data_IF_525261227950
#
_entry.id   IF_525261227950
#
_cell.length_a   1.000
_cell.length_b   1.000
_cell.length_c   1.000
_cell.angle_alpha   90.00
_cell.angle_beta   90.00
_cell.angle_gamma   90.00
#
_symmetry.space_group_name_H-M   'P 1'
#
loop_
_entity.id
_entity.type
_entity.pdbx_description
1 polymer ?
#
# COMPACT_ATOMS: atom_id res chain seq x y z
N UNK A 1 -2.84 -4.24 12.72
CA UNK A 1 -1.90 -4.85 11.34
C UNK A 1 -0.58 -4.74 11.90
N UNK A 2 0.24 -5.62 11.49
CA UNK A 2 1.69 -6.21 11.92
C UNK A 2 2.45 -5.43 10.66
N UNK A 3 3.49 -5.21 11.41
CA UNK A 3 4.32 -4.47 9.83
C UNK A 3 5.53 -5.14 10.05
N UNK A 4 6.11 -5.90 8.77
CA UNK A 4 7.16 -6.80 9.07
C UNK A 4 8.74 -5.30 9.12
N UNK A 5 9.49 -6.20 9.23
CA UNK A 5 11.00 -5.42 9.45
C UNK A 5 11.32 -4.74 7.94
N UNK A 6 11.05 -5.39 7.13
CA UNK A 6 11.64 -5.62 5.61
C UNK A 6 10.47 -4.22 5.36
N UNK A 7 9.01 -4.24 5.35
CA UNK A 7 8.31 -3.04 5.05
C UNK A 7 8.61 -1.40 5.97
N UNK A 8 8.85 -1.87 7.57
CA UNK A 8 9.20 -0.38 7.44
C UNK A 8 10.73 0.11 7.81
N UNK A 9 11.70 -1.00 6.87
CA UNK A 9 12.89 -0.22 6.70
C UNK A 9 12.43 0.46 4.87
N UNK A 10 11.93 0.10 4.59
CA UNK A 10 11.04 0.47 3.03
C UNK A 10 10.55 1.84 3.30
N UNK A 11 9.59 1.48 4.26
CA UNK A 11 8.82 2.90 4.53
C UNK A 11 9.71 4.26 5.24
N UNK A 12 10.41 3.55 6.35
CA UNK A 12 11.62 4.69 6.56
C UNK A 12 12.57 5.28 5.18
N UNK A 13 12.94 4.69 4.85
CA UNK A 13 13.93 4.46 3.11
C UNK A 13 13.11 6.04 2.40
N UNK A 14 11.89 5.59 2.00
CA UNK A 14 10.91 6.43 1.32
C UNK A 14 10.12 7.57 1.60
N UNK A 15 10.52 7.64 3.13
CA UNK A 15 9.07 8.94 3.73
C UNK A 15 7.74 8.87 4.00
N UNK A 16 7.44 7.23 4.23
CA UNK A 16 6.17 6.58 4.27
C UNK A 16 6.14 6.41 5.53
N UNK A 17 5.44 7.33 6.67
CA UNK A 17 5.28 7.23 7.78
C UNK A 17 4.20 6.35 8.62
N UNK A 18 4.30 5.75 9.59
CA UNK A 18 2.67 5.23 9.90
C UNK A 18 1.34 5.90 10.03
N UNK A 19 1.58 7.67 10.57
CA UNK A 19 0.46 8.22 9.80
C UNK A 19 -0.03 8.37 8.37
N UNK A 20 0.62 7.92 7.21
CA UNK A 20 0.14 7.89 6.24
C UNK A 20 -0.10 6.41 5.74
N UNK A 21 -0.11 5.60 6.26
CA UNK A 21 -0.47 4.09 6.62
C UNK A 21 -1.82 4.25 7.26
N UNK A 22 -2.06 5.22 8.62
CA UNK A 22 -3.47 4.98 8.56
C UNK A 22 -4.39 5.50 7.83
N UNK A 23 -3.53 6.55 7.66
CA UNK A 23 -4.43 7.28 6.38
C UNK A 23 -4.83 6.42 5.20
N UNK A 24 -4.44 5.55 4.78
CA UNK A 24 -4.38 4.59 3.77
C UNK A 24 -5.89 3.77 4.35
N UNK A 25 -5.40 2.92 5.46
CA UNK A 25 -6.45 1.84 5.77
C UNK A 25 -7.88 2.71 6.71
N UNK A 26 -7.60 3.88 6.57
CA UNK A 26 -9.33 4.17 7.14
C UNK A 26 -10.25 4.94 6.25
N UNK A 27 -9.28 4.72 5.13
CA UNK A 27 -10.48 4.86 3.41
C UNK A 27 -11.27 3.31 3.18
N UNK A 28 -12.45 4.01 2.80
CA UNK A 28 -13.39 2.91 2.90
C UNK A 28 -13.34 2.69 1.62
N UNK A 29 -12.62 3.06 0.38
CA UNK A 29 -12.73 2.11 -0.62
C UNK A 29 -11.18 1.89 -1.08
N UNK A 30 -10.59 0.48 -0.18
CA UNK A 30 -9.37 -0.08 -0.66
C UNK A 30 -9.56 -0.46 -1.71
N UNK A 31 -9.25 -0.27 -3.16
CA UNK A 31 -8.74 -0.53 -4.20
C UNK A 31 -7.41 -1.89 -4.04
N UNK A 32 -8.20 -2.92 -4.52
CA UNK A 32 -7.22 -4.07 -3.89
C UNK A 32 -7.23 -4.99 -5.01
N UNK A 33 -5.74 -5.03 -5.72
CA UNK A 33 -5.72 -5.81 -6.83
C UNK A 33 -4.15 -6.49 -6.20
N UNK A 34 -5.51 -8.15 -7.06
CA UNK A 34 -4.48 -9.05 -6.85
C UNK A 34 -3.07 -8.56 -7.47
N UNK A 35 -2.30 -9.31 -6.37
CA UNK A 35 -0.75 -9.56 -6.67
C UNK A 35 -0.14 -11.07 -7.67
N UNK A 36 0.67 -10.92 -8.38
CA UNK A 36 1.29 -12.31 -8.48
C UNK A 36 1.96 -13.08 -7.92
N UNK A 37 1.52 -13.02 -6.68
CA UNK A 37 2.10 -13.57 -5.46
C UNK A 37 1.25 -14.20 -4.55
N UNK A 38 1.08 -15.36 -4.32
CA UNK A 38 -0.14 -16.22 -3.55
C UNK A 38 -0.32 -15.43 -2.49
N UNK A 39 -1.37 -14.98 -1.66
CA UNK A 39 -1.46 -14.78 -0.18
C UNK A 39 -1.34 -13.46 -0.38
N UNK A 40 -0.87 -12.70 -1.40
CA UNK A 40 -0.44 -11.15 -1.35
C UNK A 40 -1.76 -10.51 -2.50
N UNK A 41 -1.97 -9.01 -1.44
CA UNK A 41 -2.78 -8.06 -2.12
C UNK A 41 -1.57 -6.74 -2.59
N UNK A 42 -2.35 -6.09 -3.42
CA UNK A 42 -1.66 -5.02 -3.38
C UNK A 42 -3.05 -4.15 -3.53
N UNK A 43 -2.56 -2.82 -2.31
CA UNK A 43 -3.18 -1.80 -1.86
C UNK A 43 -2.73 -0.40 -2.73
N UNK A 44 -3.79 0.02 -3.93
CA UNK A 44 -3.23 1.43 -4.61
C UNK A 44 -3.91 2.60 -3.81
N UNK A 45 -2.96 3.54 -3.64
CA UNK A 45 -3.73 4.62 -2.08
C UNK A 45 -3.19 5.84 -2.48
N UNK A 46 -3.82 7.05 -2.54
CA UNK A 46 -3.04 8.69 -2.97
C UNK A 46 -3.09 9.04 -1.16
N UNK A 47 -1.91 9.76 -0.96
CA UNK A 47 -1.38 9.62 0.32
C UNK A 47 -0.74 11.32 0.12
N UNK A 48 -1.24 12.22 0.75
CA UNK A 48 -0.41 13.82 0.75
C UNK A 48 -0.02 14.04 -0.60
N UNK A 49 -0.65 13.63 -1.91
CA UNK A 49 -0.79 14.35 -3.21
C UNK A 49 0.44 13.05 -4.01
N UNK A 50 0.48 11.95 -3.18
CA UNK A 50 1.10 11.12 -3.90
C UNK A 50 0.09 9.69 -4.03
N UNK A 51 0.69 9.32 -5.09
CA UNK A 51 0.16 7.81 -4.74
C UNK A 51 1.07 6.51 -4.12
N UNK A 52 0.77 5.55 -3.64
CA UNK A 52 1.67 4.46 -2.96
C UNK A 52 1.01 3.23 -3.11
N UNK A 53 1.51 2.51 -3.27
CA UNK A 53 1.53 0.94 -3.73
C UNK A 53 1.82 -0.01 -2.47
N UNK A 54 0.72 -0.36 -1.37
CA UNK A 54 1.12 -1.63 -0.04
C UNK A 54 0.97 -2.78 -0.71
N UNK A 55 1.40 -4.02 -0.37
CA UNK A 55 1.43 -5.24 -0.31
C UNK A 55 1.52 -5.78 1.07
N UNK A 56 0.35 -6.29 1.22
CA UNK A 56 -0.35 -6.64 2.30
C UNK A 56 -0.71 -7.93 2.20
N UNK A 57 -0.89 -8.64 3.09
CA UNK A 57 -1.11 -10.74 3.18
C UNK A 57 -2.94 -9.97 2.45
N UNK A 58 -3.66 -11.17 1.64
CA UNK A 58 -4.70 -11.56 1.88
C UNK A 58 -5.68 -11.46 2.92
N UNK A 59 -5.48 -11.44 4.41
CA UNK A 59 -5.73 -11.03 5.41
C UNK A 59 -5.66 -9.60 5.94
N UNK A 60 -5.29 -8.81 5.46
CA UNK A 60 -4.95 -7.24 5.47
C UNK A 60 -4.05 -7.30 7.02
N UNK A 61 -3.97 -8.31 7.46
CA UNK A 61 -3.30 -8.00 8.90
C UNK A 61 -1.69 -7.96 8.88
N UNK A 62 -1.07 -8.11 7.50
CA UNK A 62 0.11 -7.83 7.43
C UNK A 62 0.90 -6.93 6.30
N UNK A 63 1.53 -6.16 6.67
CA UNK A 63 2.08 -4.91 5.74
C UNK A 63 3.57 -5.75 5.52
N UNK A 64 3.50 -5.67 4.13
CA UNK A 64 4.72 -6.71 3.81
C UNK A 64 5.87 -5.64 3.07
N UNK A 65 5.46 -4.89 2.19
CA UNK A 65 6.50 -3.77 1.92
C UNK A 65 5.72 -2.73 1.21
N UNK A 66 6.06 -0.97 1.19
CA UNK A 66 5.47 -0.02 0.18
C UNK A 66 6.25 0.83 -0.61
N UNK A 67 5.97 0.76 -1.41
CA UNK A 67 6.52 1.43 -2.68
C UNK A 67 5.73 2.59 -3.63
N UNK A 68 6.38 3.73 -4.20
CA UNK A 68 6.04 4.24 -4.98
C UNK A 68 4.59 3.84 -5.87
N UNK A 69 3.55 4.07 -6.35
CA UNK A 69 2.55 3.53 -7.28
C UNK A 69 3.69 3.49 -9.07
N UNK A 70 3.51 2.97 -9.52
CA UNK A 70 3.70 2.95 -11.30
C UNK A 70 2.63 3.80 -12.11
N UNK A 71 2.89 4.49 -13.02
CA UNK A 71 1.69 5.18 -13.83
C UNK A 71 0.22 4.20 -14.12
N UNK A 72 0.92 3.25 -14.63
CA UNK A 72 -0.83 2.53 -14.47
C UNK A 72 -1.47 2.02 -13.28
N UNK A 73 -0.76 2.28 -12.05
CA UNK A 73 -1.25 1.91 -10.63
C UNK A 73 -1.99 2.78 -10.52
N UNK A 74 -1.28 4.59 -10.67
CA UNK A 74 -2.42 5.46 -10.72
C UNK A 74 -3.17 5.79 -11.27
N UNK A 75 -3.04 5.27 -12.86
CA UNK A 75 -4.33 5.44 -13.62
C UNK A 75 -5.59 4.81 -13.12
N UNK A 76 -5.31 3.24 -13.23
CA UNK A 76 -6.48 2.64 -12.05
C UNK A 76 -7.25 3.59 -11.03
N UNK A 77 -6.43 3.91 -10.33
CA UNK A 77 -6.74 4.31 -8.76
C UNK A 77 -7.16 5.90 -8.83
N UNK A 78 -7.13 6.20 -10.03
CA UNK A 78 -7.73 7.14 -10.31
C UNK A 78 -9.77 7.03 -11.46
N UNK A 79 -9.50 5.70 -11.88
CA UNK A 79 -11.07 5.33 -12.43
C UNK A 79 -11.80 5.08 -11.32
N UNK A 80 -11.32 4.65 -10.55
CA UNK A 80 -12.44 3.98 -9.36
C UNK A 80 -12.57 5.12 -8.29
#
# INVERSE_FOLDING_TARGET
MNITKHAFERMRERGFNVEMLAKVLRKKNLVRISSDREGVSKIVSEVDNRFWTLFVSDDLKTLITVRRAHEDEERKARED
#
